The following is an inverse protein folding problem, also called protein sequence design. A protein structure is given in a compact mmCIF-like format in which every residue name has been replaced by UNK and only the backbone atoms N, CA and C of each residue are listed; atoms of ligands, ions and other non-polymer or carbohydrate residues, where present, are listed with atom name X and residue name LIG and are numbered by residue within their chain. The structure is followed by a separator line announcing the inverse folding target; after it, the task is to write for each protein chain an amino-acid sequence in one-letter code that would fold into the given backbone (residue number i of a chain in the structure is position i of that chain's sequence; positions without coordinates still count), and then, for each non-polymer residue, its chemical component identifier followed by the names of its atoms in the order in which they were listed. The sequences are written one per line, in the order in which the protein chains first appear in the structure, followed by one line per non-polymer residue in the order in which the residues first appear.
data_IF_047845853231
#
_entry.id   IF_047845853231
#
_cell.length_a   1.000
_cell.length_b   1.000
_cell.length_c   1.000
_cell.angle_alpha   90.00
_cell.angle_beta   90.00
_cell.angle_gamma   90.00
#
_symmetry.space_group_name_H-M   'P 1'
#
loop_
_entity.id
_entity.type
_entity.pdbx_description
1 polymer ?
#
# COMPACT_ATOMS: atom_id res chain seq x y z
N UNK A 1 17.35 -50.23 -11.75
CA UNK A 1 17.20 -50.18 -10.67
C UNK A 1 18.66 -49.96 -9.73
N UNK A 2 19.49 -49.49 -10.29
CA UNK A 2 20.87 -49.12 -10.27
C UNK A 2 21.38 -47.79 -9.87
N UNK A 3 20.64 -47.14 -10.71
CA UNK A 3 20.46 -45.03 -10.92
C UNK A 3 19.84 -44.88 -9.40
N UNK A 4 18.66 -45.82 -8.87
CA UNK A 4 18.42 -45.02 -7.98
C UNK A 4 18.58 -45.15 -6.61
N UNK A 5 19.75 -46.35 -6.66
CA UNK A 5 20.51 -46.73 -5.34
C UNK A 5 21.85 -45.70 -5.17
N UNK A 6 22.12 -45.25 -6.66
CA UNK A 6 23.22 -44.56 -6.54
C UNK A 6 23.03 -42.82 -6.30
N UNK A 7 21.82 -42.53 -7.34
CA UNK A 7 21.19 -41.10 -6.49
C UNK A 7 21.06 -41.12 -5.17
N UNK A 8 20.65 -42.18 -4.65
CA UNK A 8 20.37 -42.37 -3.05
C UNK A 8 21.48 -42.08 -2.40
N UNK A 9 22.62 -43.15 -2.36
CA UNK A 9 23.91 -43.08 -1.89
C UNK A 9 24.14 -41.34 -2.12
N UNK A 10 24.41 -40.86 -3.39
CA UNK A 10 25.01 -39.18 -3.64
C UNK A 10 24.12 -38.57 -2.68
N UNK A 11 22.71 -38.44 -2.64
CA UNK A 11 22.36 -37.73 -1.93
C UNK A 11 22.49 -37.85 -0.47
N UNK A 12 22.47 -39.15 0.22
CA UNK A 12 22.96 -39.24 1.76
C UNK A 12 24.79 -38.71 1.76
N UNK A 13 25.01 -38.86 1.03
CA UNK A 13 26.68 -38.38 1.40
C UNK A 13 27.04 -36.48 1.17
N UNK A 14 25.82 -36.26 0.28
CA UNK A 14 25.95 -34.71 0.22
C UNK A 14 25.14 -34.88 1.30
N UNK A 15 24.40 -34.96 1.92
CA UNK A 15 23.53 -34.71 3.27
C UNK A 15 24.04 -34.79 4.45
N UNK A 16 25.41 -35.41 4.57
CA UNK A 16 26.45 -36.02 5.35
C UNK A 16 27.58 -34.48 5.65
N UNK A 17 27.80 -34.87 3.97
CA UNK A 17 28.93 -33.66 4.13
C UNK A 17 28.65 -32.03 4.73
N UNK A 18 27.26 -31.43 4.02
CA UNK A 18 26.39 -30.63 4.59
C UNK A 18 26.19 -30.66 5.93
N UNK A 19 25.92 -31.46 6.66
CA UNK A 19 25.27 -31.48 7.94
C UNK A 19 27.32 -31.51 9.01
N UNK A 20 28.22 -32.42 8.16
CA UNK A 20 29.20 -32.38 9.49
C UNK A 20 30.18 -31.10 9.30
N UNK A 21 29.49 -30.16 8.33
CA UNK A 21 30.37 -29.00 8.06
C UNK A 21 29.89 -27.64 9.03
N UNK A 22 30.12 -27.16 10.16
CA UNK A 22 29.53 -26.26 10.85
C UNK A 22 29.34 -25.08 9.94
N UNK A 23 30.06 -24.87 8.86
CA UNK A 23 29.60 -23.37 7.79
C UNK A 23 28.03 -23.74 7.54
N UNK A 24 27.99 -25.17 7.14
CA UNK A 24 26.56 -25.34 6.09
C UNK A 24 25.52 -24.98 6.82
N UNK A 25 25.47 -25.87 7.65
CA UNK A 25 24.63 -25.70 9.39
C UNK A 25 23.92 -24.59 9.90
N UNK A 26 25.34 -23.20 10.01
CA UNK A 26 25.01 -22.04 9.99
C UNK A 26 24.21 -21.52 8.52
N UNK A 27 24.74 -21.46 7.58
CA UNK A 27 24.13 -21.23 6.25
C UNK A 27 22.58 -21.70 6.06
N UNK A 28 22.56 -22.68 6.17
CA UNK A 28 21.18 -23.41 6.29
C UNK A 28 20.10 -22.84 7.29
N UNK A 29 20.42 -22.22 8.73
CA UNK A 29 19.56 -21.55 9.64
C UNK A 29 19.57 -20.24 9.14
N UNK A 30 20.32 -19.42 8.81
CA UNK A 30 20.73 -18.36 8.32
C UNK A 30 19.49 -18.14 7.00
N UNK A 31 19.55 -19.28 5.35
CA UNK A 31 18.46 -19.27 4.53
C UNK A 31 17.17 -19.69 5.55
N UNK A 32 17.27 -20.27 6.43
CA UNK A 32 15.71 -20.55 6.82
C UNK A 32 15.00 -19.13 7.66
N UNK A 33 16.38 -18.86 8.24
CA UNK A 33 15.87 -17.10 9.19
C UNK A 33 15.45 -16.50 8.57
N UNK A 34 16.15 -15.92 7.07
CA UNK A 34 15.96 -15.12 6.30
C UNK A 34 14.30 -15.48 5.09
N UNK A 35 13.96 -16.52 4.64
CA UNK A 35 13.29 -17.15 4.24
C UNK A 35 11.70 -17.09 4.95
N UNK A 36 12.09 -17.30 6.73
CA UNK A 36 10.93 -17.25 7.93
C UNK A 36 10.79 -15.47 7.90
N UNK A 37 11.98 -14.67 7.82
CA UNK A 37 11.62 -13.30 8.01
C UNK A 37 10.84 -12.55 6.51
N UNK A 38 10.76 -13.12 5.70
CA UNK A 38 10.45 -12.62 4.18
C UNK A 38 8.72 -13.43 4.29
N UNK A 39 8.81 -14.28 4.85
CA UNK A 39 7.52 -14.61 4.82
C UNK A 39 6.65 -14.05 6.02
N UNK A 40 7.36 -13.74 7.51
CA UNK A 40 6.35 -13.37 8.18
C UNK A 40 6.10 -11.53 7.56
N UNK A 41 7.17 -11.07 6.99
CA UNK A 41 7.10 -9.66 6.79
C UNK A 41 5.88 -9.39 5.73
N UNK A 42 5.29 -10.85 5.04
CA UNK A 42 4.31 -10.79 4.01
C UNK A 42 2.82 -10.66 4.95
N UNK A 43 3.14 -11.25 5.66
CA UNK A 43 1.46 -11.60 6.76
C UNK A 43 1.35 -10.53 7.87
N UNK A 44 2.37 -10.06 7.88
CA UNK A 44 2.37 -8.41 8.45
C UNK A 44 1.45 -7.20 7.58
N UNK A 45 0.50 -7.47 6.78
CA UNK A 45 -0.39 -6.64 6.65
C UNK A 45 -1.49 -6.57 7.09
N UNK A 46 -1.58 -5.00 7.90
CA UNK A 46 -2.81 -5.00 8.91
C UNK A 46 -3.78 -4.98 8.11
N UNK A 47 -4.73 -6.05 8.82
CA UNK A 47 -6.08 -5.99 8.04
C UNK A 47 -6.90 -4.65 8.08
N UNK A 48 -6.81 -3.90 7.16
CA UNK A 48 -7.43 -2.72 7.00
C UNK A 48 -8.58 -2.76 7.74
N UNK A 49 -8.96 -2.21 8.42
CA UNK A 49 -10.51 -2.19 9.05
C UNK A 49 -11.36 -2.06 7.80
N UNK A 50 -12.36 -3.03 7.61
CA UNK A 50 -13.53 -2.45 6.70
C UNK A 50 -14.44 -0.94 7.29
N UNK A 51 -13.62 -0.02 6.46
CA UNK A 51 -13.93 1.49 6.38
C UNK A 51 -15.83 1.45 6.64
N UNK A 52 -16.34 1.31 7.41
CA UNK A 52 -17.97 1.63 7.32
C UNK A 52 -18.57 2.01 5.99
N UNK A 53 -19.08 1.16 5.01
CA UNK A 53 -19.74 0.90 4.02
C UNK A 53 -20.76 2.21 4.48
N UNK A 54 -20.44 3.72 4.23
CA UNK A 54 -21.07 4.66 4.00
C UNK A 54 -22.03 4.48 2.99
N UNK A 55 -23.02 4.95 3.06
CA UNK A 55 -24.45 4.52 2.13
C UNK A 55 -23.83 5.51 0.71
N UNK A 56 -23.87 5.19 0.01
CA UNK A 56 -23.48 5.48 -1.42
C UNK A 56 -24.22 6.43 -1.86
N UNK A 57 -23.27 7.87 -1.98
CA UNK A 57 -24.20 9.01 -2.03
C UNK A 57 -24.82 9.05 -3.60
N UNK A 58 -26.31 9.50 -3.68
CA UNK A 58 -26.61 9.69 -4.90
C UNK A 58 -25.59 10.34 -5.56
N UNK A 59 -25.36 10.23 -6.84
CA UNK A 59 -24.71 10.39 -8.16
C UNK A 59 -25.45 11.98 -8.21
N UNK A 60 -24.74 13.44 -8.15
CA UNK A 60 -25.28 14.83 -8.07
C UNK A 60 -24.11 15.40 -8.73
N UNK A 61 -24.67 16.40 -9.37
CA UNK A 61 -23.19 16.88 -9.88
C UNK A 61 -23.01 18.41 -8.26
N UNK A 62 -21.75 18.43 -8.66
CA UNK A 62 -21.45 19.43 -7.75
C UNK A 62 -20.64 20.33 -8.40
N UNK A 63 -20.73 21.41 -7.58
CA UNK A 63 -20.15 22.76 -8.00
C UNK A 63 -18.77 22.57 -7.52
N UNK A 64 -17.80 23.50 -7.60
CA UNK A 64 -16.25 23.21 -7.55
C UNK A 64 -16.05 23.65 -5.75
N UNK A 65 -17.43 25.02 -4.96
CA UNK A 65 -17.51 25.22 -3.68
C UNK A 65 -18.66 24.30 -3.20
N UNK A 66 -19.23 23.42 -3.39
CA UNK A 66 -19.80 22.34 -2.69
C UNK A 66 -18.49 21.11 -2.42
N UNK A 67 -17.95 20.85 -3.57
CA UNK A 67 -16.68 20.20 -3.27
C UNK A 67 -15.77 20.60 -1.92
N UNK A 68 -15.20 21.57 -2.17
CA UNK A 68 -14.63 22.18 -1.29
C UNK A 68 -14.86 21.72 0.02
N UNK A 69 -16.26 22.13 0.33
CA UNK A 69 -16.95 21.49 1.89
C UNK A 69 -16.56 19.85 2.17
N UNK A 70 -16.03 19.20 1.05
CA UNK A 70 -15.56 17.45 1.61
C UNK A 70 -14.42 16.82 1.35
N UNK A 71 -13.43 17.93 2.43
CA UNK A 71 -12.09 17.66 2.02
C UNK A 71 -12.02 16.90 3.66
N UNK A 72 -13.02 16.22 4.04
CA UNK A 72 -12.74 15.58 5.22
C UNK A 72 -12.51 15.28 6.73
N UNK A 73 -12.50 16.91 6.92
CA UNK A 73 -12.27 17.49 8.42
C UNK A 73 -13.90 17.92 8.76
N UNK A 74 -15.23 17.59 7.82
CA UNK A 74 -16.28 17.99 8.76
C UNK A 74 -16.78 16.39 9.65
N UNK A 75 -18.29 16.57 10.24
CA UNK A 75 -18.39 15.62 10.66
C UNK A 75 -18.64 14.50 10.43
N UNK A 76 -19.26 14.23 9.00
CA UNK A 76 -19.36 13.38 8.39
C UNK A 76 -17.93 12.56 7.84
N UNK A 77 -16.95 13.18 7.97
CA UNK A 77 -15.50 12.74 7.96
C UNK A 77 -15.42 12.38 6.41
N UNK A 78 -15.99 12.58 5.54
CA UNK A 78 -16.13 12.05 3.98
C UNK A 78 -15.45 13.00 2.99
N UNK A 79 -14.09 12.52 2.58
CA UNK A 79 -13.68 12.61 1.04
C UNK A 79 -13.81 12.98 -0.05
N UNK A 80 -14.18 13.80 -0.60
CA UNK A 80 -14.62 13.89 -2.33
C UNK A 80 -13.29 14.20 -2.94
N UNK A 81 -12.83 13.83 -4.70
CA UNK A 81 -12.04 14.15 -5.58
C UNK A 81 -12.55 14.29 -6.50
N UNK A 82 -12.51 15.58 -7.54
CA UNK A 82 -12.62 15.13 -8.46
C UNK A 82 -11.53 15.33 -9.78
N UNK A 83 -12.11 14.22 -10.37
CA UNK A 83 -10.65 13.89 -11.85
C UNK A 83 -11.93 13.93 -13.07
N UNK A 84 -11.21 14.83 -13.98
CA UNK A 84 -11.44 14.73 -15.53
C UNK A 84 -13.43 14.94 -15.08
N UNK A 85 -13.59 16.13 -14.55
CA UNK A 85 -14.85 16.42 -14.35
C UNK A 85 -15.67 15.51 -13.77
N UNK A 86 -15.52 14.04 -13.00
CA UNK A 86 -16.15 12.92 -12.53
C UNK A 86 -15.48 13.08 -10.83
N UNK A 87 -17.13 12.86 -10.27
CA UNK A 87 -16.49 13.45 -8.80
C UNK A 87 -16.36 12.33 -8.05
N UNK A 88 -15.81 11.67 -7.14
CA UNK A 88 -15.32 10.64 -6.68
C UNK A 88 -15.26 10.66 -4.99
N UNK A 89 -15.66 9.44 -4.48
CA UNK A 89 -16.00 9.25 -2.70
C UNK A 89 -14.75 8.52 -2.83
N UNK A 90 -13.81 9.46 -2.44
CA UNK A 90 -12.35 8.67 -1.72
C UNK A 90 -12.18 8.37 0.01
N UNK A 91 -13.25 8.26 0.61
CA UNK A 91 -13.78 7.85 2.68
C UNK A 91 -12.89 6.98 2.56
N UNK A 92 -12.89 5.62 1.61
CA UNK A 92 -12.23 4.75 1.93
C UNK A 92 -10.83 5.33 2.04
N UNK A 93 -10.00 5.79 1.41
CA UNK A 93 -8.35 6.22 1.40
C UNK A 93 -8.56 7.64 1.90
N UNK A 94 -9.68 8.11 3.48
CA UNK A 94 -9.19 8.89 4.19
C UNK A 94 -7.78 9.41 4.66
N UNK A 95 -7.19 7.65 4.75
CA UNK A 95 -5.73 8.31 5.29
C UNK A 95 -4.48 8.92 3.99
N UNK A 96 -5.27 9.27 2.99
CA UNK A 96 -4.09 9.43 1.45
C UNK A 96 -4.54 10.98 1.48
N UNK A 97 -5.86 10.99 1.36
CA UNK A 97 -7.05 12.67 0.89
C UNK A 97 -7.87 13.28 1.63
N UNK A 98 -7.26 12.68 2.46
CA UNK A 98 -8.22 13.64 4.17
C UNK A 98 -7.09 14.07 4.50
N UNK A 99 -7.25 14.89 6.24
CA UNK A 99 -6.48 15.52 6.43
C UNK A 99 -5.00 14.70 7.51
N UNK A 100 -3.40 15.97 6.94
CA UNK A 100 -2.54 15.26 7.18
C UNK A 100 -2.26 13.85 6.42
N UNK A 101 -2.62 13.07 5.09
CA UNK A 101 -2.37 12.70 4.27
C UNK A 101 -1.60 13.18 2.93
N UNK A 102 -0.49 12.47 2.72
CA UNK A 102 0.12 12.65 1.39
C UNK A 102 -0.71 13.08 0.06
N UNK A 103 -1.83 12.72 0.12
CA UNK A 103 -2.89 13.64 -0.91
C UNK A 103 -4.16 14.57 -0.70
N UNK A 104 -3.18 14.78 0.61
CA UNK A 104 -4.89 16.06 1.42
C UNK A 104 -4.92 16.99 0.77
N UNK A 105 -3.81 17.95 -0.27
CA UNK A 105 -3.82 18.63 -1.37
C UNK A 105 -5.07 18.77 -2.51
N UNK A 106 -5.58 16.96 -2.61
CA UNK A 106 -6.51 16.99 -3.50
C UNK A 106 -8.18 16.40 -2.73
N UNK A 107 -8.32 16.43 -1.08
CA UNK A 107 -9.47 16.43 -0.45
C UNK A 107 -9.95 17.74 -0.61
N UNK A 108 -11.40 17.33 -1.31
CA UNK A 108 -12.75 18.36 -1.87
C UNK A 108 -12.21 19.38 -3.09
N UNK A 109 -11.44 19.07 -3.66
CA UNK A 109 -11.04 19.38 -5.01
C UNK A 109 -11.18 19.16 -6.27
N UNK A 110 -10.54 19.62 -7.01
CA UNK A 110 -10.19 19.28 -8.61
C UNK A 110 -8.92 18.53 -8.73
N UNK A 111 -8.72 17.30 -8.66
CA UNK A 111 -7.07 16.57 -8.33
C UNK A 111 -6.53 16.36 -10.11
N UNK A 112 -7.64 17.14 -11.36
CA UNK A 112 -6.77 16.68 -12.76
C UNK A 112 -5.79 16.99 -12.87
N UNK A 113 -5.38 18.38 -12.73
CA UNK A 113 -3.85 18.90 -12.99
C UNK A 113 -3.14 18.24 -11.94
N UNK A 114 -3.51 18.03 -10.67
CA UNK A 114 -2.02 17.48 -9.81
C UNK A 114 -1.98 16.09 -10.61
N UNK A 115 -2.66 15.77 -10.75
CA UNK A 115 -2.90 14.24 -11.39
C UNK A 115 -2.01 13.98 -12.43
N UNK A 116 -2.24 15.08 -13.52
CA UNK A 116 -1.88 14.96 -14.77
C UNK A 116 -0.30 15.48 -15.15
N UNK A 117 0.27 16.25 -14.41
CA UNK A 117 1.76 16.90 -13.57
C UNK A 117 2.67 16.39 -12.57
N UNK A 118 1.54 15.26 -11.85
CA UNK A 118 2.54 14.24 -10.76
C UNK A 118 2.87 15.36 -10.00
N UNK A 119 2.14 16.60 -9.72
CA UNK A 119 2.44 17.55 -8.92
C UNK A 119 0.99 17.26 -7.54
N UNK A 120 1.53 17.29 -6.27
CA UNK A 120 0.52 17.09 -4.72
C UNK A 120 0.80 18.47 -4.46
N UNK A 121 1.08 19.68 -5.09
CA UNK A 121 0.87 21.06 -4.12
C UNK A 121 0.02 21.30 -4.61
N UNK A 122 -0.97 21.56 -3.64
CA UNK A 122 -2.05 22.95 -3.61
C UNK A 122 -1.21 23.94 -2.76
N UNK A 123 -1.34 25.08 -3.54
CA UNK A 123 -0.39 26.53 -3.28
C UNK A 123 1.22 25.95 -3.68
N UNK A 124 1.57 27.09 -4.76
CA UNK A 124 2.45 27.61 -5.19
C UNK A 124 2.89 28.99 -3.97
N UNK A 125 2.82 29.16 -3.17
CA UNK A 125 2.61 29.91 -1.76
C UNK A 125 4.24 30.87 -2.47
N UNK A 126 4.01 31.34 -3.62
CA UNK A 126 5.05 32.50 -3.76
C UNK A 126 4.68 33.86 -2.63
N UNK A 127 5.68 33.02 -1.89
CA UNK A 127 5.60 34.52 -0.63
C UNK A 127 6.93 35.26 -1.92
N UNK A 128 6.00 36.59 -2.27
CA UNK A 128 6.82 37.28 -2.80
C UNK A 128 7.78 38.17 -1.37
N UNK A 129 8.98 38.13 -1.51
CA UNK A 129 9.61 39.10 -1.10
C UNK A 129 9.95 40.62 -1.49
#
# INVERSE_FOLDING_TARGET
MAESTLKAGLLTNVFLEIVQSPINIALVVLIFFLIYKIFRRQNDVPVRQPVPELPKMKKRDFTVEELKKYDGTQEDGRVLVAVNGSVYDVTRGKRFYGPGGPYAAFGGKDASRGLATFSVSAAVKVTMI
#
